data_IF_531504699896
#
_entry.id   IF_531504699896
#
_cell.length_a   1.000
_cell.length_b   1.000
_cell.length_c   1.000
_cell.angle_alpha   90.00
_cell.angle_beta   90.00
_cell.angle_gamma   90.00
#
_symmetry.space_group_name_H-M   'P 1'
#
loop_
_entity.id
_entity.type
_entity.pdbx_description
1 polymer ?
#
# COMPACT_ATOMS: atom_id res chain seq x y z
N UNK A 1 1.12 -16.84 -31.71
CA UNK A 1 0.80 -15.97 -30.53
C UNK A 1 1.48 -15.43 -29.37
N UNK A 2 1.69 -14.08 -29.48
CA UNK A 2 2.29 -13.70 -28.03
C UNK A 2 1.87 -13.94 -26.66
N UNK A 3 2.91 -14.84 -26.21
CA UNK A 3 2.19 -15.49 -24.72
C UNK A 3 2.94 -14.26 -24.10
N UNK A 4 2.24 -14.64 -22.88
CA UNK A 4 2.09 -13.27 -21.65
C UNK A 4 3.04 -14.06 -20.48
N UNK A 5 4.82 -13.32 -20.57
CA UNK A 5 5.64 -14.21 -20.14
C UNK A 5 5.70 -13.86 -18.56
N UNK A 6 5.24 -12.47 -18.15
CA UNK A 6 4.96 -11.79 -16.52
C UNK A 6 4.01 -11.62 -16.15
N UNK A 7 3.41 -11.53 -15.17
CA UNK A 7 2.01 -10.86 -14.43
C UNK A 7 2.57 -10.74 -13.51
N UNK A 8 2.31 -9.23 -12.76
CA UNK A 8 2.44 -8.37 -11.31
C UNK A 8 0.97 -8.19 -11.03
N UNK A 9 1.09 -8.68 -9.60
CA UNK A 9 -0.55 -8.34 -8.98
C UNK A 9 -0.38 -7.21 -7.97
N UNK A 10 -0.67 -6.20 -8.24
CA UNK A 10 0.11 -4.91 -7.28
C UNK A 10 -1.21 -4.77 -6.32
N UNK A 11 -0.90 -4.65 -4.98
CA UNK A 11 -1.80 -4.24 -3.97
C UNK A 11 -1.43 -2.98 -4.04
N UNK A 12 -1.97 -1.87 -4.59
CA UNK A 12 -1.68 -0.03 -4.30
C UNK A 12 -1.79 0.52 -3.46
N UNK A 13 -1.46 1.45 -3.39
CA UNK A 13 -1.20 2.59 -1.91
C UNK A 13 -0.97 1.87 -0.84
N UNK A 14 0.17 1.00 -0.73
CA UNK A 14 0.72 0.51 0.39
C UNK A 14 1.22 1.45 1.61
N UNK A 15 1.61 2.82 0.77
CA UNK A 15 1.67 4.05 1.97
C UNK A 15 0.61 4.10 3.06
N UNK A 16 -0.69 3.81 2.45
CA UNK A 16 -1.66 3.99 3.54
C UNK A 16 -1.22 3.10 4.61
N UNK A 17 -0.48 2.23 4.78
CA UNK A 17 0.09 0.96 6.09
C UNK A 17 1.20 1.33 6.17
N UNK A 18 1.83 1.11 7.78
CA UNK A 18 3.24 0.93 8.34
C UNK A 18 3.82 -0.28 7.40
N UNK A 19 4.93 -0.17 6.95
CA UNK A 19 5.98 -1.38 6.23
C UNK A 19 5.43 -2.94 6.89
N UNK A 20 5.24 -2.95 8.24
CA UNK A 20 5.06 -4.15 8.92
C UNK A 20 3.88 -4.85 8.52
N UNK A 21 3.07 -3.79 8.01
CA UNK A 21 1.89 -4.87 7.34
C UNK A 21 1.53 -4.98 6.03
N UNK A 22 3.07 -4.61 5.37
CA UNK A 22 2.96 -4.95 3.52
C UNK A 22 2.64 -6.67 3.40
N UNK A 23 3.69 -7.31 4.28
CA UNK A 23 3.76 -8.78 3.84
C UNK A 23 2.47 -9.55 3.94
N UNK A 24 1.69 -8.72 5.34
CA UNK A 24 0.09 -9.30 5.33
C UNK A 24 -0.20 -8.88 3.89
N UNK A 25 -0.62 -7.80 4.47
CA UNK A 25 -1.35 -7.10 2.22
C UNK A 25 -0.99 -8.10 1.40
N UNK A 26 0.48 -7.97 1.05
CA UNK A 26 0.73 -9.37 0.06
C UNK A 26 0.19 -10.52 0.15
N UNK A 27 0.40 -11.21 1.29
CA UNK A 27 -0.40 -12.70 1.90
C UNK A 27 -1.87 -12.35 1.49
N UNK A 28 -2.62 -11.46 2.00
CA UNK A 28 -4.31 -11.26 1.46
C UNK A 28 -4.45 -11.11 -0.21
N UNK A 29 -3.78 -10.55 -0.72
CA UNK A 29 -3.91 -9.97 -2.41
C UNK A 29 -3.43 -11.53 -2.67
N UNK A 30 -2.36 -12.00 -2.51
CA UNK A 30 -1.95 -13.53 -3.30
C UNK A 30 -3.52 -14.46 -3.11
N UNK A 31 -3.86 -14.50 -1.63
CA UNK A 31 -4.79 -15.40 -1.29
C UNK A 31 -6.44 -14.93 -2.04
N UNK A 32 -6.97 -13.73 -2.63
CA UNK A 32 -7.69 -13.39 -3.20
C UNK A 32 -7.44 -13.89 -5.07
N UNK A 33 -6.02 -13.53 -5.32
CA UNK A 33 -5.68 -13.99 -6.86
C UNK A 33 -5.56 -15.70 -6.76
N UNK A 34 -5.27 -16.36 -5.82
CA UNK A 34 -5.04 -17.60 -5.83
C UNK A 34 -5.56 -18.68 -7.11
N UNK A 35 -7.17 -18.69 -7.28
CA UNK A 35 -7.10 -19.28 -8.97
C UNK A 35 -6.46 -18.80 -10.03
N UNK A 36 -6.63 -17.42 -9.90
CA UNK A 36 -5.35 -16.46 -11.18
C UNK A 36 -4.44 -17.24 -11.40
N UNK A 37 -3.67 -17.10 -10.24
CA UNK A 37 -1.95 -17.45 -9.91
C UNK A 37 -1.88 -18.94 -10.72
N UNK A 38 -2.45 -19.90 -9.85
CA UNK A 38 -2.84 -21.05 -10.87
C UNK A 38 -2.78 -21.39 -12.27
N UNK A 39 -3.70 -20.70 -12.48
CA UNK A 39 -3.93 -20.54 -14.16
C UNK A 39 -3.32 -20.46 -14.98
N UNK A 40 -1.96 -18.83 -14.47
CA UNK A 40 -1.34 -18.35 -15.17
C UNK A 40 0.05 -19.31 -15.08
N UNK A 41 0.82 -19.83 -13.89
CA UNK A 41 1.69 -20.85 -13.64
C UNK A 41 1.19 -22.08 -14.92
N UNK A 42 -0.02 -23.01 -15.03
CA UNK A 42 -0.05 -23.48 -16.14
C UNK A 42 0.30 -23.07 -17.38
N UNK A 43 0.42 -21.53 -17.53
CA UNK A 43 0.10 -21.30 -18.90
C UNK A 43 1.67 -20.70 -18.94
N UNK A 44 2.78 -21.09 -18.33
CA UNK A 44 4.28 -21.23 -17.84
C UNK A 44 4.49 -19.18 -17.89
N UNK A 45 3.45 -18.34 -16.96
CA UNK A 45 3.80 -17.52 -17.30
C UNK A 45 4.38 -17.09 -15.52
N UNK A 46 5.66 -16.31 -15.41
CA UNK A 46 5.70 -15.77 -13.73
C UNK A 46 4.72 -14.97 -13.28
N UNK A 47 4.78 -15.12 -12.03
CA UNK A 47 3.82 -14.04 -11.20
C UNK A 47 4.47 -13.77 -10.30
N UNK A 48 4.47 -12.63 -10.06
CA UNK A 48 4.74 -11.79 -8.31
C UNK A 48 3.53 -11.03 -7.81
N UNK A 49 3.61 -11.06 -6.79
CA UNK A 49 2.44 -10.38 -5.72
C UNK A 49 3.16 -9.19 -4.81
N UNK A 50 2.65 -8.14 -5.07
CA UNK A 50 3.85 -7.01 -4.82
C UNK A 50 2.54 -5.83 -3.62
N UNK A 51 2.84 -5.27 -2.46
CA UNK A 51 2.60 -4.28 -2.28
C UNK A 51 3.24 -3.02 -2.11
N UNK A 52 2.81 -1.79 -3.47
CA UNK A 52 3.45 -0.75 -3.92
C UNK A 52 2.64 0.37 -3.86
N UNK A 53 3.33 1.63 -3.85
CA UNK A 53 2.86 3.00 -4.21
C UNK A 53 3.70 3.31 -4.89
N UNK A 54 3.04 4.03 -6.34
CA UNK A 54 3.57 4.40 -7.43
C UNK A 54 3.96 5.90 -6.82
N UNK A 55 2.94 6.60 -6.25
CA UNK A 55 3.35 7.84 -5.47
C UNK A 55 3.43 7.68 -3.82
N UNK A 56 4.26 7.73 -3.39
CA UNK A 56 4.15 7.59 -1.10
C UNK A 56 3.55 9.15 -1.12
N UNK A 57 1.93 9.05 -0.57
CA UNK A 57 1.95 10.08 0.30
C UNK A 57 1.80 10.53 1.67
N UNK A 58 2.43 9.54 2.47
CA UNK A 58 2.76 9.09 3.63
C UNK A 58 4.26 8.84 4.50
N UNK A 59 4.85 8.88 5.47
CA UNK A 59 5.82 8.62 5.84
C UNK A 59 5.36 8.13 7.47
N UNK A 60 6.20 6.88 7.45
CA UNK A 60 5.99 6.52 8.73
C UNK A 60 6.57 6.77 9.86
N UNK A 61 6.07 6.38 11.42
CA UNK A 61 6.31 6.60 12.42
C UNK A 61 5.90 5.85 13.48
N UNK A 62 6.79 6.12 14.81
CA UNK A 62 5.93 5.46 16.00
C UNK A 62 5.32 6.58 16.73
N UNK A 63 4.68 6.32 17.33
CA UNK A 63 3.84 6.52 18.76
C UNK A 63 4.07 6.25 19.94
N UNK A 64 4.03 6.54 20.86
CA UNK A 64 4.18 5.74 22.45
C UNK A 64 2.96 6.35 22.85
N UNK A 65 1.91 5.66 23.28
CA UNK A 65 0.62 5.10 23.88
C UNK A 65 0.73 4.50 25.12
N UNK A 66 0.96 5.32 25.60
CA UNK A 66 1.09 4.37 27.78
C UNK A 66 2.64 3.44 27.31
N UNK A 67 2.12 2.79 27.23
CA UNK A 67 3.42 1.35 27.65
C UNK A 67 3.85 1.15 25.97
N UNK A 68 2.52 1.15 25.18
CA UNK A 68 2.75 0.31 23.66
C UNK A 68 3.21 1.52 23.43
N UNK A 69 3.64 0.52 22.05
CA UNK A 69 4.65 1.57 20.55
C UNK A 69 4.04 1.35 19.81
N UNK A 70 3.01 2.44 18.32
CA UNK A 70 2.01 2.28 17.88
C UNK A 70 3.05 2.54 16.60
N UNK A 71 3.01 2.02 15.65
CA UNK A 71 3.24 1.85 13.90
C UNK A 71 2.26 2.81 13.25
N UNK A 72 2.64 4.29 12.85
CA UNK A 72 1.53 4.91 12.09
C UNK A 72 2.02 5.05 11.18
N UNK A 73 1.21 6.12 10.57
CA UNK A 73 1.51 6.58 8.98
C UNK A 73 1.33 8.01 9.74
N UNK A 74 2.11 8.67 8.71
CA UNK A 74 1.85 10.52 9.00
C UNK A 74 1.90 11.31 7.72
N UNK A 75 1.27 11.87 7.25
CA UNK A 75 0.44 12.86 6.26
C UNK A 75 -0.88 13.24 7.06
N UNK A 76 -0.93 14.44 5.41
CA UNK A 76 -2.35 15.04 5.71
C UNK A 76 -3.61 15.17 5.12
N UNK A 77 -4.52 14.23 5.43
CA UNK A 77 -5.69 13.50 5.05
C UNK A 77 -6.10 14.88 4.21
N UNK A 78 -7.08 14.21 3.25
CA UNK A 78 -7.69 15.64 2.62
C UNK A 78 -9.05 15.94 3.28
N UNK A 79 -9.14 16.93 3.34
CA UNK A 79 -10.65 17.83 3.89
C UNK A 79 -12.01 17.08 3.16
N UNK A 80 -12.86 16.93 4.84
CA UNK A 80 -13.93 16.47 5.04
C UNK A 80 -13.52 14.57 5.15
N UNK A 81 -12.33 13.84 5.28
CA UNK A 81 -12.15 12.58 5.66
C UNK A 81 -12.18 12.81 7.00
N UNK A 82 -12.82 11.40 7.90
CA UNK A 82 -13.28 11.35 8.79
C UNK A 82 -12.04 10.22 9.23
N UNK A 83 -12.40 9.98 10.83
CA UNK A 83 -11.65 8.71 11.72
C UNK A 83 -12.16 9.28 12.97
N UNK A 84 -13.06 7.93 13.44
CA UNK A 84 -13.22 8.40 15.17
C UNK A 84 -14.23 9.40 14.89
N UNK A 85 -15.06 9.86 14.47
CA UNK A 85 -15.62 11.36 14.46
C UNK A 85 -14.74 12.76 14.42
N UNK A 86 -13.45 12.61 14.28
CA UNK A 86 -12.88 13.55 13.60
C UNK A 86 -13.05 13.95 12.37
N UNK A 87 -12.82 15.48 11.73
CA UNK A 87 -13.24 15.44 10.69
C UNK A 87 -11.73 16.80 10.31
N UNK A 88 -10.87 15.79 9.56
CA UNK A 88 -9.75 16.76 9.00
C UNK A 88 -10.03 17.99 7.98
N UNK A 89 -9.24 19.01 8.48
CA UNK A 89 -9.01 20.15 7.48
C UNK A 89 -8.69 19.84 6.38
N UNK A 90 -7.79 19.32 6.11
CA UNK A 90 -6.95 18.74 4.45
C UNK A 90 -5.89 19.72 4.37
N UNK A 91 -5.41 19.83 5.61
CA UNK A 91 -3.97 21.31 5.65
C UNK A 91 -3.00 20.69 7.16
N UNK A 92 -3.63 20.00 8.25
CA UNK A 92 -2.84 19.30 8.89
C UNK A 92 -2.24 17.92 8.52
N UNK A 93 -0.55 18.02 8.79
CA UNK A 93 -0.13 16.65 8.99
C UNK A 93 -0.61 16.20 10.53
N UNK A 94 -0.82 14.85 9.71
CA UNK A 94 -1.76 14.17 11.46
C UNK A 94 -1.06 12.54 11.10
N UNK A 95 -0.53 12.04 12.05
CA UNK A 95 -0.09 10.96 13.15
C UNK A 95 -1.45 9.87 12.45
N UNK A 96 -1.70 8.64 11.87
CA UNK A 96 -2.44 7.78 12.25
C UNK A 96 -2.41 6.47 12.43
N UNK A 97 -2.71 5.70 13.60
CA UNK A 97 -2.54 3.99 13.45
C UNK A 97 -4.05 3.68 12.61
N UNK A 98 -3.31 3.09 11.38
CA UNK A 98 -4.17 2.07 10.26
C UNK A 98 -4.48 1.13 10.51
N UNK A 99 -4.85 0.79 11.80
CA UNK A 99 -4.96 -0.69 12.02
C UNK A 99 -4.06 -1.44 11.54
N UNK A 100 -4.32 -3.08 12.12
CA UNK A 100 -3.57 -3.79 11.65
C UNK A 100 -4.72 -4.66 10.87
N UNK A 101 -3.61 -6.06 9.67
CA UNK A 101 -4.20 -6.56 9.21
C UNK A 101 -3.90 -7.93 9.37
N UNK A 102 -5.29 -8.50 9.10
CA UNK A 102 -5.61 -10.04 9.88
C UNK A 102 -4.31 -10.80 9.34
N UNK A 103 -3.22 -11.86 10.32
CA UNK A 103 -2.36 -12.42 10.25
C UNK A 103 -2.51 -13.40 9.07
N UNK A 104 -3.86 -13.99 9.65
CA UNK A 104 -4.63 -14.87 8.57
C UNK A 104 -5.14 -14.95 7.26
N UNK A 105 -4.71 -14.98 5.98
CA UNK A 105 -5.29 -14.12 5.01
C UNK A 105 -6.83 -14.41 5.12
N UNK A 106 -7.15 -16.00 5.00
CA UNK A 106 -8.60 -16.48 4.90
C UNK A 106 -9.57 -15.65 6.07
N UNK A 107 -8.96 -14.76 6.80
CA UNK A 107 -9.82 -14.04 7.16
C UNK A 107 -10.90 -13.06 6.55
N UNK A 108 -10.13 -12.41 5.82
CA UNK A 108 -11.09 -11.51 4.62
C UNK A 108 -12.20 -12.39 3.89
N UNK A 109 -12.48 -13.47 4.42
CA UNK A 109 -13.70 -14.40 3.69
C UNK A 109 -14.57 -14.46 4.92
N UNK A 110 -14.40 -14.21 5.76
CA UNK A 110 -15.05 -14.06 7.15
C UNK A 110 -15.98 -13.06 7.26
N UNK A 111 -17.84 -13.28 7.31
CA UNK A 111 -18.70 -12.37 7.35
C UNK A 111 -18.21 -10.94 8.09
N UNK A 112 -17.33 -11.06 8.97
CA UNK A 112 -16.75 -9.67 9.91
C UNK A 112 -16.18 -8.54 9.41
N UNK A 113 -15.33 -9.39 8.71
CA UNK A 113 -14.27 -8.63 7.72
C UNK A 113 -14.73 -7.93 6.53
N UNK A 114 -16.23 -8.77 5.90
CA UNK A 114 -16.69 -8.50 4.81
C UNK A 114 -17.64 -6.91 5.23
N UNK A 115 -18.22 -6.55 6.09
CA UNK A 115 -18.98 -5.69 6.55
C UNK A 115 -18.15 -4.42 7.01
N UNK A 116 -16.58 -4.59 6.81
CA UNK A 116 -15.66 -3.77 7.31
C UNK A 116 -15.52 -3.62 8.86
N UNK A 117 -13.95 -4.18 8.95
CA UNK A 117 -13.72 -3.95 10.45
C UNK A 117 -13.67 -2.46 10.63
N UNK A 118 -14.06 -2.48 12.65
CA UNK A 118 -13.89 -0.95 12.57
C UNK A 118 -12.50 -0.69 13.09
N UNK A 119 -11.54 -1.53 13.34
CA UNK A 119 -10.21 -1.36 13.60
C UNK A 119 -9.39 -0.97 12.36
N UNK A 120 -10.01 -0.89 11.43
CA UNK A 120 -8.94 -0.74 9.92
C UNK A 120 -9.60 0.86 9.78
N UNK A 121 -8.20 1.72 9.58
CA UNK A 121 -8.77 3.07 9.54
C UNK A 121 -8.15 3.51 8.04
N UNK A 122 -9.06 3.94 7.34
CA UNK A 122 -9.02 4.30 5.61
C UNK A 122 -8.92 5.94 5.28
N UNK A 123 -8.22 6.75 5.36
CA UNK A 123 -8.04 7.89 4.48
C UNK A 123 -7.42 8.30 3.53
N UNK A 124 -7.85 9.27 2.57
CA UNK A 124 -7.44 9.36 1.51
C UNK A 124 -6.45 11.05 1.91
N UNK A 125 -5.72 10.61 1.57
CA UNK A 125 -3.96 11.61 1.53
C UNK A 125 -4.11 12.63 0.60
N UNK A 126 -3.38 13.90 0.97
CA UNK A 126 -3.01 14.87 -0.27
C UNK A 126 -1.63 14.23 -0.82
N UNK A 127 -1.73 14.35 -1.92
CA UNK A 127 -0.34 13.74 -2.68
C UNK A 127 0.79 14.62 -1.90
N UNK A 128 2.25 13.72 -2.51
CA UNK A 128 3.52 14.64 -1.70
C UNK A 128 3.36 16.04 -2.67
N UNK A 129 3.93 17.30 -2.58
CA UNK A 129 4.10 18.03 -3.25
C UNK A 129 5.37 18.10 -3.75
N UNK A 130 5.96 18.17 -5.26
CA UNK A 130 6.89 18.53 -5.93
C UNK A 130 7.87 19.68 -5.33
N UNK A 131 8.98 19.01 -4.63
CA UNK A 131 9.86 20.29 -4.46
C UNK A 131 10.44 21.03 -5.40
N UNK A 132 10.31 22.26 -5.26
CA UNK A 132 11.21 23.64 -6.20
C UNK A 132 12.59 23.32 -5.30
N UNK A 133 13.98 23.35 -6.27
CA UNK A 133 15.62 23.42 -5.66
C UNK A 133 15.46 24.45 -6.12
N UNK A 134 16.68 25.12 -6.23
CA UNK A 134 17.52 26.10 -7.06
C UNK A 134 17.96 25.99 -8.26
N UNK A 135 17.96 24.09 -8.44
CA UNK A 135 18.36 24.05 -10.36
C UNK A 135 17.36 23.34 -10.87
N UNK A 136 15.23 23.81 -10.10
CA UNK A 136 14.82 23.30 -10.65
C UNK A 136 13.66 22.70 -10.02
N UNK A 137 12.68 22.05 -10.41
CA UNK A 137 11.39 20.87 -9.96
C UNK A 137 12.39 19.36 -9.80
N UNK A 138 11.83 19.20 -8.83
CA UNK A 138 12.17 17.71 -8.75
C UNK A 138 11.20 16.68 -9.37
N UNK A 139 11.50 15.93 -10.28
CA UNK A 139 10.30 14.94 -10.41
C UNK A 139 10.61 13.64 -9.59
N UNK A 140 11.13 13.33 -8.79
CA UNK A 140 11.46 12.10 -8.06
C UNK A 140 10.85 12.13 -7.36
N UNK A 141 9.45 11.73 -7.03
CA UNK A 141 8.48 11.68 -6.05
C UNK A 141 8.86 10.03 -5.15
N UNK A 142 8.42 10.20 -4.07
CA UNK A 142 9.08 9.29 -3.10
C UNK A 142 8.39 8.07 -3.54
N UNK A 143 8.72 6.71 -3.86
CA UNK A 143 7.49 5.87 -3.64
C UNK A 143 7.67 4.31 -2.92
N UNK A 144 6.97 3.29 -3.07
CA UNK A 144 7.39 1.76 -2.57
C UNK A 144 7.28 0.77 -3.86
N UNK A 145 8.27 0.21 -3.74
CA UNK A 145 8.83 -0.88 -4.22
C UNK A 145 8.23 -0.61 -5.99
N UNK A 146 8.05 0.66 -6.40
CA UNK A 146 7.66 0.80 -7.66
C UNK A 146 9.10 0.11 -8.93
N UNK A 147 10.41 0.44 -8.25
CA UNK A 147 12.08 -0.30 -8.92
C UNK A 147 11.29 -1.79 -9.27
N UNK A 148 11.03 -2.24 -8.26
CA UNK A 148 10.96 -3.42 -7.87
C UNK A 148 9.65 -4.38 -8.88
N UNK A 149 8.93 -3.69 -8.85
CA UNK A 149 7.69 -3.80 -10.02
C UNK A 149 8.49 -3.73 -11.70
N UNK A 150 8.96 -2.40 -11.63
CA UNK A 150 9.34 -2.45 -13.40
C UNK A 150 10.59 -3.30 -13.36
N UNK A 151 11.36 -4.00 -12.15
CA UNK A 151 12.50 -4.87 -12.32
C UNK A 151 11.83 -6.01 -12.67
N UNK A 152 10.59 -6.78 -12.42
CA UNK A 152 10.27 -7.56 -12.27
C UNK A 152 9.57 -7.72 -13.77
N UNK A 153 8.99 -6.59 -14.65
CA UNK A 153 8.11 -6.66 -15.57
C UNK A 153 9.30 -6.62 -16.86
N UNK A 154 10.33 -5.58 -16.67
CA UNK A 154 10.61 -4.96 -17.82
C UNK A 154 12.32 -5.11 -17.59
N UNK A 155 12.82 -5.43 -16.51
CA UNK A 155 13.84 -5.70 -16.24
C UNK A 155 15.12 -6.34 -17.12
N UNK A 156 15.27 -7.51 -18.02
CA UNK A 156 15.24 -8.26 -18.65
C UNK A 156 15.56 -7.11 -20.06
N UNK A 157 14.83 -6.72 -20.05
CA UNK A 157 14.97 -5.81 -21.70
C UNK A 157 15.37 -4.51 -21.63
N UNK A 158 15.61 -3.99 -20.08
CA UNK A 158 16.63 -2.33 -20.13
C UNK A 158 17.88 -2.74 -19.88
N UNK A 159 18.74 -4.09 -19.90
CA UNK A 159 19.78 -4.68 -20.03
C UNK A 159 21.09 -4.79 -21.27
#
# INVERSE_FOLDING_TARGET
QRRIGRILVAATKADHLHHESHDRLQAIVRRLVERAIERADFSGADIDVLAMAAVRATREATVTQGKEILPVIVGTPLKGEKIDGEVFDGETETAIFPGDLPKNPNAIFEKSFAQGDPAIRFVRFRPPRLERTAEGITLSLPHIRLDRALQFLIGDRLA
#
